data_IF_816433768242
#
_entry.id   IF_816433768242
#
_cell.length_a   1.000
_cell.length_b   1.000
_cell.length_c   1.000
_cell.angle_alpha   90.00
_cell.angle_beta   90.00
_cell.angle_gamma   90.00
#
_symmetry.space_group_name_H-M   'P 1'
#
loop_
_entity.id
_entity.type
_entity.pdbx_description
1 polymer ?
#
# COMPACT_ATOMS: atom_id res chain seq x y z
N UNK A 1 28.27 28.44 -12.61
CA UNK A 1 29.07 27.88 -11.43
C UNK A 1 28.04 26.39 -11.25
N UNK A 2 28.84 25.23 -10.33
CA UNK A 2 28.36 23.60 -10.72
C UNK A 2 26.58 23.67 -10.12
N UNK A 3 25.34 23.15 -10.86
CA UNK A 3 24.36 22.90 -10.53
C UNK A 3 24.52 21.51 -9.45
N UNK A 4 23.37 22.40 -8.15
CA UNK A 4 23.09 21.90 -7.02
C UNK A 4 22.59 20.69 -6.98
N UNK A 5 23.40 19.54 -6.69
CA UNK A 5 22.61 18.11 -6.33
C UNK A 5 21.73 18.45 -4.84
N UNK A 6 20.30 18.20 -4.71
CA UNK A 6 19.37 18.42 -3.85
C UNK A 6 18.75 17.65 -3.59
N UNK A 7 19.48 16.67 -3.16
CA UNK A 7 18.49 15.65 -2.37
C UNK A 7 19.39 15.33 -0.94
N UNK A 8 18.65 15.32 0.16
CA UNK A 8 19.10 15.36 1.63
C UNK A 8 19.11 14.08 2.62
N UNK A 9 19.71 13.73 2.98
CA UNK A 9 19.67 12.61 3.95
C UNK A 9 19.18 13.54 4.94
N UNK A 10 17.41 13.10 5.57
CA UNK A 10 16.80 13.78 6.43
C UNK A 10 16.80 12.14 7.69
N UNK A 11 16.80 13.05 9.01
CA UNK A 11 16.17 12.69 9.95
C UNK A 11 14.46 12.50 10.37
N UNK A 12 14.20 11.03 10.28
CA UNK A 12 12.58 10.79 10.33
C UNK A 12 11.83 11.94 10.85
N UNK A 13 12.32 12.31 12.52
CA UNK A 13 11.96 13.28 12.51
C UNK A 13 11.60 14.68 11.89
N UNK A 14 12.22 14.93 10.91
CA UNK A 14 12.08 16.19 10.06
C UNK A 14 11.50 15.87 8.65
N UNK A 15 11.06 14.81 9.07
CA UNK A 15 10.00 14.20 7.57
C UNK A 15 9.19 13.79 8.04
N UNK A 16 7.75 14.97 8.51
CA UNK A 16 6.53 14.65 9.23
C UNK A 16 5.61 13.32 8.52
N UNK A 17 5.41 12.62 9.61
CA UNK A 17 4.55 11.19 9.50
C UNK A 17 5.05 10.22 9.44
N UNK A 18 6.71 10.39 8.75
CA UNK A 18 7.53 9.19 8.36
C UNK A 18 8.54 8.39 9.02
N UNK A 19 8.43 7.51 9.06
CA UNK A 19 9.99 6.46 9.73
C UNK A 19 10.34 5.77 8.64
N UNK A 20 11.46 5.17 9.36
CA UNK A 20 12.57 3.98 8.28
C UNK A 20 12.76 3.42 9.43
N UNK A 21 13.39 2.22 8.24
CA UNK A 21 14.17 1.22 8.61
C UNK A 21 15.63 0.64 8.52
N UNK A 22 15.82 1.98 7.81
CA UNK A 22 17.11 2.21 7.17
C UNK A 22 18.14 1.87 8.44
N UNK A 23 19.44 1.30 8.02
CA UNK A 23 20.29 1.19 9.20
C UNK A 23 20.88 2.49 10.03
N UNK A 24 20.75 3.62 9.30
CA UNK A 24 21.13 4.79 9.54
C UNK A 24 20.19 5.82 10.49
N UNK A 25 18.82 5.50 10.34
CA UNK A 25 17.99 5.83 10.78
C UNK A 25 17.62 6.87 9.71
N UNK A 26 17.91 7.44 8.31
CA UNK A 26 17.73 8.23 7.35
C UNK A 26 16.54 7.88 6.47
N UNK A 27 15.85 9.12 6.13
CA UNK A 27 15.21 9.15 4.58
C UNK A 27 15.50 10.24 3.76
N UNK A 28 15.98 9.47 2.48
CA UNK A 28 16.31 10.09 1.35
C UNK A 28 15.35 10.77 0.55
N UNK A 29 14.99 12.34 0.27
CA UNK A 29 13.62 13.14 -0.15
C UNK A 29 15.27 13.65 -1.28
N UNK A 30 14.47 13.68 -2.65
CA UNK A 30 14.81 14.23 -3.56
C UNK A 30 14.05 15.92 -3.73
N UNK A 31 14.60 16.83 -4.76
CA UNK A 31 14.21 17.67 -4.84
C UNK A 31 14.15 17.59 -6.74
N UNK A 32 13.04 17.54 -7.25
CA UNK A 32 12.90 16.98 -8.33
C UNK A 32 12.62 17.89 -9.62
N UNK A 33 13.42 17.89 -10.71
CA UNK A 33 14.11 16.97 -10.69
C UNK A 33 15.48 16.39 -10.76
N UNK A 34 15.89 15.01 -10.55
CA UNK A 34 17.29 14.59 -10.20
C UNK A 34 17.40 13.63 -10.52
N UNK A 35 18.71 13.42 -11.62
CA UNK A 35 18.96 12.07 -12.48
C UNK A 35 17.71 11.83 -13.31
N UNK A 36 17.04 12.63 -13.66
CA UNK A 36 15.74 12.53 -15.09
C UNK A 36 14.68 12.25 -13.86
N UNK A 37 14.63 11.61 -12.40
CA UNK A 37 13.56 11.08 -11.73
C UNK A 37 12.43 13.04 -11.79
N UNK A 38 11.43 13.10 -12.21
CA UNK A 38 10.26 13.53 -11.68
C UNK A 38 9.33 12.96 -10.89
N UNK A 39 8.68 13.70 -9.77
CA UNK A 39 7.67 13.78 -8.92
C UNK A 39 6.40 13.30 -9.18
N UNK A 40 5.40 12.63 -9.18
CA UNK A 40 4.37 12.12 -9.23
C UNK A 40 3.51 13.39 -9.18
N UNK A 41 3.77 13.77 -7.51
CA UNK A 41 3.26 15.24 -6.91
C UNK A 41 4.08 16.54 -6.40
N UNK A 42 3.66 16.90 -6.57
CA UNK A 42 4.55 18.55 -6.38
C UNK A 42 6.45 18.07 -6.61
N UNK A 43 6.82 18.61 -5.85
CA UNK A 43 8.59 18.80 -5.85
C UNK A 43 9.65 17.55 -5.43
N UNK A 44 8.85 16.67 -4.66
CA UNK A 44 9.53 15.82 -3.97
C UNK A 44 8.99 14.53 -4.33
N UNK A 45 10.23 13.43 -3.83
CA UNK A 45 10.30 12.22 -4.45
C UNK A 45 11.50 11.88 -3.20
N UNK A 46 10.68 10.20 -2.64
CA UNK A 46 11.63 9.40 -1.72
C UNK A 46 12.47 8.61 -2.72
N UNK A 47 13.48 8.57 -1.75
CA UNK A 47 14.48 6.98 -2.20
C UNK A 47 14.52 6.07 -1.31
N UNK A 48 13.80 4.54 -1.64
CA UNK A 48 13.92 3.55 0.26
C UNK A 48 15.10 3.11 -0.03
N UNK A 49 16.01 2.70 -0.62
CA UNK A 49 17.08 2.40 -0.29
C UNK A 49 18.55 3.11 -0.53
N UNK A 50 18.42 4.45 -0.21
CA UNK A 50 19.23 5.29 -0.40
C UNK A 50 21.17 4.87 -0.08
N UNK A 51 21.15 4.32 1.20
CA UNK A 51 22.34 3.99 1.79
C UNK A 51 22.27 1.88 2.48
N UNK A 52 21.15 1.80 2.75
CA UNK A 52 20.90 0.60 3.10
C UNK A 52 19.26 -0.23 2.05
N UNK A 53 19.07 -1.82 1.65
CA UNK A 53 17.69 -1.80 1.20
C UNK A 53 16.71 -1.43 2.94
N UNK A 54 15.83 -1.01 2.83
CA UNK A 54 15.39 -0.50 4.01
C UNK A 54 13.74 0.21 3.16
N UNK A 55 13.09 0.18 4.44
CA UNK A 55 11.48 0.35 3.73
C UNK A 55 11.42 1.94 4.73
N UNK A 56 10.26 2.74 4.01
CA UNK A 56 9.07 4.13 4.91
C UNK A 56 8.26 3.75 5.23
N UNK A 57 7.62 3.82 6.66
CA UNK A 57 6.57 3.37 6.85
C UNK A 57 6.06 4.46 7.57
N UNK A 58 4.51 4.32 7.88
CA UNK A 58 3.32 5.23 8.28
C UNK A 58 3.21 4.36 9.39
N UNK A 59 3.16 4.92 10.89
CA UNK A 59 1.31 4.03 11.89
C UNK A 59 0.49 5.09 11.63
N UNK A 60 -0.52 4.32 11.10
CA UNK A 60 -1.78 4.81 10.86
C UNK A 60 -2.77 4.73 11.96
N UNK A 61 -3.89 5.40 12.27
CA UNK A 61 -5.04 4.85 13.44
C UNK A 61 -6.13 4.86 11.93
N UNK A 62 -6.62 3.53 12.27
CA UNK A 62 -7.36 2.80 11.23
C UNK A 62 -8.62 1.87 12.11
N UNK A 63 -9.42 2.73 11.83
CA UNK A 63 -11.19 1.88 11.89
C UNK A 63 -11.42 0.65 11.62
N UNK A 64 -11.52 -0.10 12.98
CA UNK A 64 -11.60 -1.81 12.97
C UNK A 64 -12.69 -2.59 12.01
N UNK A 65 -12.28 -3.51 11.26
CA UNK A 65 -13.01 -4.14 10.23
C UNK A 65 -13.74 -3.16 9.13
N UNK A 66 -12.73 -2.08 8.51
CA UNK A 66 -13.03 -1.24 7.70
C UNK A 66 -11.90 -2.16 6.77
N UNK A 67 -12.53 -1.45 5.80
CA UNK A 67 -11.38 -1.97 4.35
C UNK A 67 -11.10 -0.91 3.59
N UNK A 68 -9.28 -0.76 3.17
CA UNK A 68 -8.63 0.58 2.85
C UNK A 68 -8.10 0.31 1.85
N UNK A 69 -7.78 1.01 0.84
CA UNK A 69 -7.15 1.14 -0.32
C UNK A 69 -5.48 1.34 0.43
N UNK A 70 -4.48 0.72 -0.18
CA UNK A 70 -3.02 1.10 0.40
C UNK A 70 -2.54 1.63 -1.14
N UNK A 71 -2.09 2.45 -1.87
CA UNK A 71 -1.54 2.92 -3.08
C UNK A 71 -0.19 3.55 -2.75
N UNK A 72 0.73 3.76 -3.88
CA UNK A 72 2.24 4.47 -4.29
C UNK A 72 2.90 4.33 -5.50
N UNK A 73 3.72 5.13 -6.13
CA UNK A 73 3.72 5.38 -7.26
C UNK A 73 5.67 5.00 -6.99
N UNK A 74 5.57 4.16 -7.73
CA UNK A 74 7.61 3.76 -8.01
C UNK A 74 7.95 3.75 -9.52
N UNK A 75 9.36 4.31 -9.11
CA UNK A 75 10.25 4.13 -10.90
C UNK A 75 11.63 3.92 -9.95
N UNK A 76 12.38 3.29 -11.07
CA UNK A 76 13.65 2.77 -10.93
C UNK A 76 14.31 4.18 -10.89
N UNK A 77 15.75 4.54 -10.19
CA UNK A 77 16.47 5.39 -10.22
C UNK A 77 17.14 5.50 -11.25
N UNK A 78 18.09 4.22 -11.78
CA UNK A 78 19.18 4.06 -12.72
C UNK A 78 19.79 2.66 -13.04
N UNK A 79 19.49 1.98 -13.96
CA UNK A 79 20.82 1.34 -14.08
C UNK A 79 19.89 -0.31 -13.84
N UNK A 80 18.88 -0.36 -14.70
CA UNK A 80 18.53 -1.84 -14.67
C UNK A 80 16.98 -2.09 -13.88
N UNK A 81 16.57 -2.89 -13.17
CA UNK A 81 15.12 -3.21 -12.85
C UNK A 81 15.55 -3.00 -11.21
N UNK A 82 14.48 -2.49 -10.81
CA UNK A 82 14.51 -2.18 -9.28
C UNK A 82 13.10 -2.89 -8.76
N UNK A 83 13.16 -3.41 -7.51
CA UNK A 83 11.94 -3.72 -7.10
C UNK A 83 11.39 -3.33 -5.76
N UNK A 84 10.07 -2.68 -5.42
CA UNK A 84 9.75 -2.47 -4.31
C UNK A 84 8.61 -3.32 -3.87
N UNK A 85 8.07 -2.94 -2.81
CA UNK A 85 7.04 -3.61 -2.24
C UNK A 85 5.66 -3.17 -1.02
N UNK A 86 4.94 -3.42 -0.62
CA UNK A 86 4.24 -3.02 0.19
C UNK A 86 3.98 -3.75 1.38
N UNK A 87 4.22 -3.58 2.54
CA UNK A 87 3.86 -3.86 3.87
C UNK A 87 2.71 -3.92 4.67
N UNK A 88 1.87 -4.79 5.17
CA UNK A 88 0.91 -4.09 5.72
C UNK A 88 0.89 -5.05 7.39
N UNK A 89 1.46 -4.02 8.62
CA UNK A 89 1.85 -5.23 9.49
C UNK A 89 2.53 -5.83 9.53
N UNK A 90 3.76 -5.74 8.79
CA UNK A 90 4.58 -6.52 8.28
C UNK A 90 4.74 -7.27 7.92
N UNK A 91 3.53 -7.77 6.72
CA UNK A 91 3.12 -9.31 6.09
C UNK A 91 3.03 -8.43 4.68
N UNK A 92 3.42 -9.28 3.63
CA UNK A 92 3.01 -8.92 2.24
C UNK A 92 1.77 -8.49 2.07
N UNK A 93 1.98 -7.24 1.35
CA UNK A 93 0.16 -6.65 0.60
C UNK A 93 0.91 -7.13 -0.90
N UNK A 94 -0.58 -7.55 -1.29
CA UNK A 94 -0.34 -8.10 -2.68
C UNK A 94 -1.07 -6.60 -3.66
N UNK A 95 -1.18 -6.31 -4.90
CA UNK A 95 -1.95 -5.14 -5.53
C UNK A 95 -3.20 -5.99 -6.22
N UNK A 96 -3.82 -5.58 -7.14
CA UNK A 96 -4.93 -6.19 -7.62
C UNK A 96 -4.48 -7.03 -8.69
N UNK A 97 -3.43 -6.99 -8.81
CA UNK A 97 -3.14 -8.21 -10.15
C UNK A 97 -2.30 -9.38 -9.41
N UNK A 98 -2.56 -9.56 -8.25
CA UNK A 98 -2.07 -10.23 -7.23
C UNK A 98 -0.72 -10.49 -7.22
N UNK A 99 0.06 -9.36 -7.35
CA UNK A 99 1.60 -9.13 -7.22
C UNK A 99 2.10 -8.07 -6.24
N UNK A 100 2.95 -9.07 -5.38
CA UNK A 100 3.69 -8.23 -4.40
C UNK A 100 5.47 -7.66 -4.73
N UNK A 101 6.07 -8.10 -5.90
CA UNK A 101 7.28 -7.39 -6.00
C UNK A 101 6.88 -6.19 -7.03
N UNK A 102 6.97 -5.69 -7.33
CA UNK A 102 6.43 -4.36 -8.31
C UNK A 102 8.18 -4.01 -8.89
N UNK A 103 8.08 -4.32 -10.05
CA UNK A 103 9.50 -3.99 -10.89
C UNK A 103 9.46 -2.47 -11.65
N UNK A 104 9.80 -1.92 -11.10
CA UNK A 104 10.70 -0.59 -12.27
C UNK A 104 11.68 -1.28 -12.74
N UNK A 105 11.42 -0.50 -14.52
CA UNK A 105 12.55 -0.33 -15.30
C UNK A 105 13.33 1.06 -15.36
N UNK A 106 14.45 1.09 -15.50
CA UNK A 106 15.30 2.12 -15.42
C UNK A 106 15.01 3.04 -16.60
N UNK A 107 15.12 2.11 -17.73
CA UNK A 107 14.09 2.91 -19.12
C UNK A 107 12.83 3.27 -19.15
N UNK A 108 12.27 3.15 -18.41
CA UNK A 108 10.95 3.94 -18.06
C UNK A 108 11.21 4.87 -17.20
N UNK A 109 10.84 6.61 -17.25
CA UNK A 109 10.90 7.62 -17.21
C UNK A 109 9.82 8.14 -15.50
N UNK A 110 8.62 7.45 -16.13
CA UNK A 110 7.43 7.77 -15.41
C UNK A 110 7.51 6.87 -13.91
N UNK A 111 6.85 7.42 -13.30
CA UNK A 111 6.48 6.22 -12.03
C UNK A 111 5.50 5.55 -12.43
N UNK A 112 5.30 4.12 -12.15
CA UNK A 112 4.09 3.38 -11.67
C UNK A 112 3.55 3.13 -10.74
N UNK A 113 1.99 3.49 -11.13
CA UNK A 113 0.82 3.47 -9.74
C UNK A 113 1.14 2.06 -9.82
N UNK A 114 1.06 1.38 -7.95
CA UNK A 114 0.51 0.09 -7.89
C UNK A 114 -0.12 0.65 -6.45
N UNK A 115 -1.60 -0.23 -6.79
CA UNK A 115 -2.79 -0.20 -5.47
C UNK A 115 -2.91 -2.03 -4.76
N UNK A 116 -3.58 -1.93 -3.98
CA UNK A 116 -4.23 -2.91 -3.25
C UNK A 116 -5.29 -2.62 -2.45
N UNK A 117 -5.69 -3.82 -1.29
CA UNK A 117 -6.33 -3.75 -0.52
C UNK A 117 -6.05 -4.59 0.94
N UNK A 118 -7.01 -4.11 2.20
CA UNK A 118 -6.41 -4.98 3.33
C UNK A 118 -8.08 -3.93 4.09
N UNK A 119 -7.98 -6.01 4.25
CA UNK A 119 -9.10 -5.33 5.24
C UNK A 119 -8.44 -5.60 6.72
N UNK A 120 -8.97 -4.42 7.78
CA UNK A 120 -8.61 -4.35 8.46
C UNK A 120 -8.98 -5.39 9.99
N UNK A 121 -8.38 -6.26 10.47
CA UNK A 121 -9.01 -7.61 11.38
C UNK A 121 -9.91 -6.88 12.25
N UNK A 122 -11.05 -7.71 12.94
CA UNK A 122 -12.13 -6.80 14.06
C UNK A 122 -10.85 -6.31 14.97
N UNK A 123 -10.96 -5.36 15.96
CA UNK A 123 -10.59 -4.81 17.27
C UNK A 123 -8.79 -4.03 16.65
N UNK A 124 -8.44 -4.05 14.92
CA UNK A 124 -7.14 -3.37 15.35
C UNK A 124 -7.48 -2.02 14.85
N UNK A 125 -6.76 -1.22 15.38
CA UNK A 125 -7.04 0.03 15.94
C UNK A 125 -5.89 1.08 15.06
N UNK A 126 -4.81 -0.08 15.05
CA UNK A 126 -3.29 0.79 14.53
C UNK A 126 -3.13 -0.22 13.26
N UNK A 127 -2.83 0.71 12.24
CA UNK A 127 -1.97 -0.47 11.19
C UNK A 127 -0.90 0.27 10.43
N UNK A 128 0.36 -0.54 10.85
CA UNK A 128 1.67 0.15 9.78
C UNK A 128 1.27 -0.08 8.14
N UNK A 129 1.26 0.86 7.25
CA UNK A 129 1.53 0.62 6.40
C UNK A 129 3.10 1.25 5.91
N UNK A 130 3.90 -0.07 5.46
CA UNK A 130 4.92 0.31 5.12
C UNK A 130 5.64 -0.47 3.47
N UNK A 131 6.54 0.44 2.84
CA UNK A 131 7.05 0.53 1.13
C UNK A 131 8.00 0.22 1.58
N UNK A 132 8.90 -0.94 1.11
CA UNK A 132 10.14 -1.46 1.36
C UNK A 132 10.59 -1.58 0.31
N UNK A 133 11.93 -1.78 0.03
CA UNK A 133 12.84 -1.69 -1.23
C UNK A 133 13.40 -3.06 -1.29
N UNK A 134 13.42 -4.22 -1.73
CA UNK A 134 13.85 -5.76 -2.18
C UNK A 134 15.13 -5.70 -3.10
N UNK A 135 15.16 -5.02 -3.82
CA UNK A 135 16.56 -5.19 -5.02
C UNK A 135 16.66 -4.40 -5.59
N UNK A 136 17.33 -4.37 -6.77
CA UNK A 136 17.68 -4.47 -8.05
C UNK A 136 18.65 -4.90 -8.21
N UNK A 137 19.06 -5.02 -10.11
CA UNK A 137 19.39 -5.99 -11.10
C UNK A 137 19.75 -4.95 -12.05
N UNK A 138 20.96 -5.48 -12.66
CA UNK A 138 21.67 -6.36 -12.64
C UNK A 138 22.52 -5.84 -11.68
N UNK A 139 22.81 -5.36 -11.22
CA UNK A 139 23.44 -4.80 -9.55
C UNK A 139 23.11 -5.56 -8.66
N UNK A 140 23.64 -6.38 -7.93
CA UNK A 140 23.33 -7.15 -6.80
C UNK A 140 23.65 -5.83 -5.82
N UNK A 141 23.02 -4.83 -5.71
CA UNK A 141 23.81 -3.79 -5.00
C UNK A 141 21.91 -3.34 -4.59
N UNK A 142 21.90 -3.46 -3.23
CA UNK A 142 20.41 -3.38 -2.92
C UNK A 142 20.42 -1.62 -2.24
N UNK A 143 21.44 -0.78 -2.78
CA UNK A 143 21.88 0.99 -2.90
C UNK A 143 21.41 1.52 -4.02
N UNK A 144 20.95 2.75 -3.35
CA UNK A 144 20.65 3.46 -4.34
C UNK A 144 19.27 3.54 -5.51
N UNK A 145 18.18 3.11 -4.80
CA UNK A 145 17.22 2.78 -5.64
C UNK A 145 16.33 3.10 -4.77
N UNK A 146 15.18 2.70 -6.21
CA UNK A 146 13.60 2.67 -5.25
C UNK A 146 12.95 3.78 -5.20
N UNK A 147 12.86 4.57 -5.90
CA UNK A 147 12.02 5.80 -5.89
C UNK A 147 10.59 5.66 -5.88
N UNK A 148 10.05 6.29 -4.79
CA UNK A 148 8.59 6.46 -4.45
C UNK A 148 7.68 7.70 -4.37
N UNK A 149 6.71 7.62 -4.97
CA UNK A 149 5.85 8.85 -4.53
C UNK A 149 4.28 8.63 -4.16
N UNK A 150 3.52 9.62 -3.98
CA UNK A 150 2.23 9.68 -3.44
C UNK A 150 1.83 8.12 -2.92
N UNK A 151 2.42 8.07 -2.01
CA UNK A 151 1.96 7.27 -1.00
C UNK A 151 0.52 7.92 -0.33
N UNK A 152 -0.47 6.08 -0.42
CA UNK A 152 -1.77 6.72 0.23
C UNK A 152 -2.14 5.32 0.88
N UNK A 153 -3.22 6.00 1.95
CA UNK A 153 -4.00 4.80 2.70
C UNK A 153 -5.58 5.88 2.56
N UNK A 154 -6.53 4.96 2.07
CA UNK A 154 -7.57 5.19 2.17
C UNK A 154 -8.52 4.58 2.86
N UNK A 155 -9.53 5.12 3.72
CA UNK A 155 -10.73 3.80 4.21
C UNK A 155 -11.76 4.10 2.93
N UNK A 156 -12.10 3.00 2.21
CA UNK A 156 -13.25 3.06 0.89
C UNK A 156 -13.93 2.08 1.70
N UNK A 157 -14.18 1.72 2.72
CA UNK A 157 -15.59 1.16 3.17
C UNK A 157 -15.46 1.00 4.70
N UNK A 158 -16.64 0.80 5.03
CA UNK A 158 -16.53 0.56 7.00
C UNK A 158 -17.11 -0.63 7.09
N UNK A 159 -17.28 -1.44 8.24
CA UNK A 159 -17.66 -2.86 7.97
C UNK A 159 -19.47 -2.57 8.38
N UNK A 160 -20.23 -3.11 7.34
CA UNK A 160 -21.50 -3.26 7.59
C UNK A 160 -22.07 -4.21 8.50
N UNK A 161 -22.26 -4.44 9.39
CA UNK A 161 -23.11 -5.77 10.11
C UNK A 161 -24.55 -5.71 9.66
N UNK A 162 -24.97 -7.24 8.67
CA UNK A 162 -26.18 -7.73 8.29
C UNK A 162 -26.39 -8.67 9.60
N UNK A 163 -27.65 -8.69 10.08
CA UNK A 163 -28.13 -9.39 10.94
C UNK A 163 -28.99 -10.59 9.63
N UNK A 164 -28.78 -11.49 9.37
CA UNK A 164 -29.61 -12.68 8.96
C UNK A 164 -29.87 -12.94 10.17
N UNK A 165 -31.51 -13.74 9.71
CA UNK A 165 -32.80 -14.40 10.58
C UNK A 165 -32.76 -15.51 10.15
N UNK A 166 -33.17 -16.53 11.19
CA UNK A 166 -33.97 -17.27 10.92
C UNK A 166 -34.91 -17.79 9.60
N UNK A 167 -34.70 -18.15 8.53
CA UNK A 167 -35.93 -18.19 7.56
C UNK A 167 -35.89 -17.51 6.87
N UNK A 168 -34.54 -16.40 6.64
CA UNK A 168 -34.33 -15.11 6.00
C UNK A 168 -34.36 -16.16 4.26
N UNK A 169 -34.19 -15.03 3.30
CA UNK A 169 -33.54 -16.23 1.85
C UNK A 169 -32.71 -15.94 1.87
N UNK A 170 -31.50 -16.95 0.96
CA UNK A 170 -30.39 -17.23 1.20
C UNK A 170 -30.03 -15.76 0.32
N UNK A 171 -28.57 -15.67 0.78
CA UNK A 171 -28.58 -13.45 0.67
C UNK A 171 -27.52 -13.92 -1.00
N UNK A 172 -28.71 -13.38 -2.11
CA UNK A 172 -28.80 -13.52 -3.64
C UNK A 172 -29.12 -11.62 -3.45
N UNK A 173 -29.29 -11.53 -2.53
CA UNK A 173 -30.00 -9.89 -2.89
C UNK A 173 -28.54 -8.99 -2.84
N UNK A 174 -28.90 -8.62 -4.02
CA UNK A 174 -27.95 -7.55 -4.49
C UNK A 174 -28.19 -6.57 -3.86
N UNK A 175 -29.15 -5.80 -2.89
CA UNK A 175 -28.96 -4.60 -1.91
C UNK A 175 -28.63 -4.86 -0.74
N UNK A 176 -27.87 -5.81 -0.62
CA UNK A 176 -26.91 -6.09 0.87
C UNK A 176 -25.51 -5.30 0.89
N UNK A 177 -25.27 -4.36 0.07
CA UNK A 177 -24.14 -3.77 -0.23
C UNK A 177 -24.84 -1.88 0.10
N UNK A 178 -24.94 -1.57 0.77
CA UNK A 178 -25.66 -0.45 0.52
C UNK A 178 -24.87 0.64 0.39
N UNK A 179 -23.70 0.57 0.00
CA UNK A 179 -22.22 1.62 -0.23
C UNK A 179 -21.30 1.13 -0.51
N UNK A 180 -21.21 1.01 -2.05
CA UNK A 180 -19.83 0.99 -2.46
C UNK A 180 -19.51 2.20 -3.49
N UNK A 181 -18.41 2.50 -3.21
CA UNK A 181 -17.81 3.45 -3.97
C UNK A 181 -17.72 2.63 -5.28
N UNK A 182 -17.92 4.00 -6.36
CA UNK A 182 -17.98 3.45 -7.55
C UNK A 182 -16.94 2.92 -8.07
N UNK A 183 -17.20 1.34 -8.81
CA UNK A 183 -16.12 0.89 -9.43
C UNK A 183 -16.06 -0.56 -8.36
N UNK A 184 -16.31 -0.65 -7.18
CA UNK A 184 -16.04 -1.68 -6.08
C UNK A 184 -17.29 -3.16 -6.69
N UNK A 185 -17.44 -4.24 -6.33
CA UNK A 185 -18.08 -5.14 -6.68
C UNK A 185 -18.01 -6.19 -5.21
N UNK A 186 -18.81 -6.53 -4.99
CA UNK A 186 -18.66 -7.83 -3.46
C UNK A 186 -18.43 -9.15 -3.69
N UNK A 187 -17.30 -9.87 -3.63
CA UNK A 187 -16.78 -10.99 -4.17
C UNK A 187 -18.05 -12.19 -2.65
N UNK A 188 -18.60 -12.94 -3.30
CA UNK A 188 -18.99 -14.72 -2.53
C UNK A 188 -17.80 -15.17 -1.68
N UNK A 189 -17.96 -15.50 -0.77
CA UNK A 189 -17.50 -16.19 -0.13
C UNK A 189 -18.09 -17.36 0.25
N UNK A 190 -17.97 -18.24 -0.24
CA UNK A 190 -18.59 -20.22 0.28
C UNK A 190 -20.42 -19.77 0.53
N UNK A 191 -20.94 -20.76 0.55
CA UNK A 191 -22.34 -21.01 0.87
C UNK A 191 -22.14 -21.15 2.43
N UNK A 192 -22.83 -20.83 3.57
CA UNK A 192 -22.41 -20.57 5.05
C UNK A 192 -23.33 -21.99 5.15
N UNK A 193 -22.65 -23.13 6.19
CA UNK A 193 -23.29 -23.80 6.57
C UNK A 193 -24.02 -23.29 7.97
N UNK A 194 -25.70 -23.51 7.82
CA UNK A 194 -26.59 -23.54 8.37
C UNK A 194 -26.93 -24.17 9.69
N UNK A 195 -25.82 -25.64 9.48
CA UNK A 195 -26.10 -27.06 9.99
C UNK A 195 -26.35 -27.16 11.60
N UNK A 196 -25.76 -25.35 12.40
CA UNK A 196 -25.88 -25.35 13.80
C UNK A 196 -26.95 -24.30 14.53
N UNK A 197 -27.46 -25.12 14.98
CA UNK A 197 -28.81 -24.30 15.66
C UNK A 197 -28.40 -23.11 16.59
N UNK A 198 -28.50 -22.10 17.05
CA UNK A 198 -28.56 -20.96 18.25
C UNK A 198 -27.07 -20.29 17.78
N UNK A 199 -26.58 -19.73 16.85
CA UNK A 199 -25.23 -18.32 16.90
C UNK A 199 -26.03 -17.68 15.92
N UNK A 200 -26.12 -16.02 16.24
CA UNK A 200 -26.18 -15.29 15.59
C UNK A 200 -25.49 -15.49 14.78
N UNK A 201 -24.81 -15.78 13.57
CA UNK A 201 -23.81 -15.59 12.43
C UNK A 201 -23.95 -13.97 11.97
N UNK A 202 -22.72 -13.43 11.99
CA UNK A 202 -22.36 -12.00 11.94
C UNK A 202 -21.85 -12.35 10.64
N UNK A 203 -22.31 -11.60 9.39
CA UNK A 203 -21.40 -11.64 8.40
C UNK A 203 -20.83 -10.57 7.69
N UNK A 204 -19.63 -10.49 7.19
CA UNK A 204 -19.12 -9.18 6.96
C UNK A 204 -18.64 -9.46 5.31
N UNK A 205 -18.84 -8.35 4.62
CA UNK A 205 -18.99 -8.38 2.58
C UNK A 205 -18.04 -7.28 2.82
N UNK A 206 -16.99 -7.55 1.89
CA UNK A 206 -16.56 -5.86 1.48
C UNK A 206 -16.09 -6.37 -0.41
N UNK A 207 -16.42 -4.72 -0.83
CA UNK A 207 -16.56 -5.04 -2.08
C UNK A 207 -14.96 -4.77 -2.39
N UNK A 208 -14.78 -5.19 -3.83
CA UNK A 208 -13.22 -5.16 -5.02
C UNK A 208 -13.77 -4.42 -5.77
N UNK A 209 -12.58 -3.85 -6.42
CA UNK A 209 -12.95 -2.90 -8.22
C UNK A 209 -11.95 -4.16 -8.91
N UNK A 210 -12.82 -4.45 -9.81
CA UNK A 210 -12.23 -5.01 -11.21
C UNK A 210 -12.01 -3.80 -11.99
#
# INVERSE_FOLDING_TARGET
MVQMVISWMLDPKDVPGWSTTDINNQIEIWATPLYRAVSHNGRFICELNANSPASVYQNLSTDSGSLYRWSFWHRARYGGMEYAGALINGDKAFDIDNQFEFIADSTVRYLTYHEGYFATPPSLSITRVEFKAYSKKPYDSDVAGNLIDGCDWVKIASPVNNTIYLGDSAPDDNSLVTSLLQGYSANVVQPVDFSTIGKNNIYRYYGYQK
#
